data_IF_880858412680
#
_entry.id   IF_880858412680
#
_cell.length_a   1.000
_cell.length_b   1.000
_cell.length_c   1.000
_cell.angle_alpha   90.00
_cell.angle_beta   90.00
_cell.angle_gamma   90.00
#
_symmetry.space_group_name_H-M   'P 1'
#
loop_
_entity.id
_entity.type
_entity.pdbx_description
1 polymer ?
#
# COMPACT_ATOMS: atom_id res chain seq x y z
N UNK A 1 -68.60 1.77 -45.47
CA UNK A 1 -68.39 0.56 -46.48
C UNK A 1 -66.94 0.00 -46.28
N UNK A 2 -66.43 -0.92 -45.95
CA UNK A 2 -65.32 -1.50 -46.78
C UNK A 2 -66.26 -2.26 -47.75
N UNK A 3 -65.22 -2.90 -49.02
CA UNK A 3 -64.27 -3.96 -49.15
C UNK A 3 -62.92 -3.74 -49.30
N UNK A 4 -61.95 -4.56 -48.98
CA UNK A 4 -61.87 -6.35 -48.74
C UNK A 4 -61.45 -7.19 -50.07
N UNK A 5 -60.46 -7.64 -49.82
CA UNK A 5 -59.94 -8.93 -50.86
C UNK A 5 -58.61 -8.03 -51.29
N UNK A 6 -57.53 -9.15 -51.18
CA UNK A 6 -56.94 -10.79 -50.79
C UNK A 6 -55.53 -11.26 -50.64
N UNK A 7 -55.08 -12.23 -49.94
CA UNK A 7 -54.24 -12.76 -49.87
C UNK A 7 -52.82 -13.09 -50.60
N UNK A 8 -51.83 -13.59 -50.04
CA UNK A 8 -51.93 -14.65 -49.76
C UNK A 8 -50.29 -15.00 -48.26
N UNK A 9 -50.36 -16.19 -48.12
CA UNK A 9 -50.08 -16.63 -46.91
C UNK A 9 -48.65 -17.13 -47.35
N UNK A 10 -47.65 -17.66 -47.28
CA UNK A 10 -46.41 -18.18 -46.69
C UNK A 10 -45.96 -18.34 -44.92
N UNK A 11 -45.63 -19.71 -44.87
CA UNK A 11 -45.14 -19.71 -43.41
C UNK A 11 -43.54 -20.15 -43.83
N UNK A 12 -42.66 -19.20 -42.48
CA UNK A 12 -41.99 -20.36 -41.92
C UNK A 12 -41.39 -19.57 -40.38
N UNK A 13 -41.27 -20.90 -39.70
CA UNK A 13 -41.41 -21.16 -38.72
C UNK A 13 -39.65 -21.54 -38.09
N UNK A 14 -38.97 -20.83 -37.55
CA UNK A 14 -38.44 -21.24 -36.56
C UNK A 14 -37.80 -20.56 -35.56
N UNK A 15 -37.91 -21.12 -34.35
CA UNK A 15 -36.92 -21.25 -32.47
C UNK A 15 -37.20 -20.12 -32.36
N UNK A 16 -37.73 -19.40 -31.40
CA UNK A 16 -37.96 -19.71 -30.02
C UNK A 16 -36.65 -19.66 -28.98
N UNK A 17 -36.92 -18.91 -27.96
CA UNK A 17 -36.15 -18.79 -26.53
C UNK A 17 -35.05 -17.13 -26.12
N UNK A 18 -35.52 -16.45 -25.37
CA UNK A 18 -34.97 -15.48 -25.20
C UNK A 18 -35.31 -14.36 -24.16
N UNK A 19 -34.92 -14.89 -22.54
CA UNK A 19 -35.53 -14.83 -21.31
C UNK A 19 -34.93 -13.09 -21.02
N UNK A 20 -36.46 -12.43 -20.38
CA UNK A 20 -36.04 -11.07 -19.86
C UNK A 20 -35.40 -11.61 -18.73
N UNK A 21 -34.11 -11.07 -18.87
CA UNK A 21 -33.69 -10.82 -17.62
C UNK A 21 -33.67 -9.33 -16.77
N UNK A 22 -34.19 -9.48 -15.90
CA UNK A 22 -33.74 -8.42 -14.47
C UNK A 22 -32.30 -8.15 -14.12
N UNK A 23 -31.69 -7.06 -14.97
CA UNK A 23 -30.42 -6.78 -14.25
C UNK A 23 -30.31 -6.47 -12.76
N UNK A 24 -29.99 -7.39 -11.78
CA UNK A 24 -29.34 -7.63 -10.29
C UNK A 24 -28.33 -6.57 -10.23
N UNK A 25 -28.04 -5.94 -9.64
CA UNK A 25 -26.71 -5.10 -9.05
C UNK A 25 -25.96 -6.64 -8.83
N UNK A 26 -24.53 -6.73 -9.54
CA UNK A 26 -23.52 -7.71 -9.17
C UNK A 26 -23.09 -6.76 -7.74
N UNK A 27 -23.44 -7.68 -6.72
CA UNK A 27 -22.41 -7.89 -5.45
C UNK A 27 -21.10 -8.18 -5.65
N UNK A 28 -20.09 -7.26 -5.59
CA UNK A 28 -19.03 -7.37 -5.21
C UNK A 28 -18.62 -7.97 -3.41
N UNK A 29 -19.22 -9.38 -3.78
CA UNK A 29 -18.54 -9.96 -1.97
C UNK A 29 -17.06 -9.74 -2.55
N UNK A 30 -16.93 -8.80 -1.73
CA UNK A 30 -14.77 -8.75 -1.68
C UNK A 30 -14.48 -10.46 -0.62
N UNK A 31 -14.54 -11.49 -1.19
CA UNK A 31 -13.80 -12.46 -0.61
C UNK A 31 -12.63 -12.27 -0.11
N UNK A 32 -12.81 -12.10 1.36
CA UNK A 32 -10.82 -11.83 1.58
C UNK A 32 -9.84 -13.12 1.45
N UNK A 33 -9.29 -12.89 0.12
CA UNK A 33 -8.06 -14.15 -0.02
C UNK A 33 -6.85 -13.84 0.89
N UNK A 34 -7.31 -15.11 2.23
CA UNK A 34 -6.25 -15.47 2.83
C UNK A 34 -5.48 -15.98 2.19
N UNK A 35 -4.22 -15.99 1.59
CA UNK A 35 -3.51 -17.10 0.96
C UNK A 35 -2.12 -16.02 0.78
N UNK A 36 -0.97 -16.88 -0.09
CA UNK A 36 0.68 -16.28 -0.51
C UNK A 36 0.15 -15.01 -1.27
N UNK A 37 -1.07 -15.16 -2.58
CA UNK A 37 -1.38 -14.63 -3.43
C UNK A 37 -2.22 -12.77 -2.82
N UNK A 38 -2.38 -13.48 -1.13
CA UNK A 38 -3.06 -11.74 -1.11
C UNK A 38 -1.87 -10.93 -0.16
N UNK A 39 -0.77 -11.61 0.17
CA UNK A 39 0.68 -11.10 0.65
C UNK A 39 0.97 -10.04 -0.20
N UNK A 40 0.97 -10.98 -2.02
CA UNK A 40 1.75 -10.12 -2.92
C UNK A 40 0.87 -8.98 -3.59
N UNK A 41 -0.39 -8.95 -3.24
CA UNK A 41 -1.17 -8.47 -3.96
C UNK A 41 -2.00 -7.23 -3.70
N UNK A 42 -2.18 -5.88 -3.93
CA UNK A 42 -2.78 -4.62 -3.13
C UNK A 42 -4.16 -4.89 -2.86
N UNK A 43 -4.38 -4.42 -1.63
CA UNK A 43 -6.10 -4.26 -1.05
C UNK A 43 -6.66 -3.45 -2.31
N UNK A 44 -6.18 -2.45 -3.26
CA UNK A 44 -7.15 -1.91 -4.28
C UNK A 44 -6.28 -1.27 -5.05
N UNK A 45 -6.03 -1.74 -5.93
CA UNK A 45 -5.63 -1.44 -7.23
C UNK A 45 -6.31 0.28 -7.97
N UNK A 46 -5.67 1.42 -7.98
CA UNK A 46 -6.19 2.57 -8.88
C UNK A 46 -6.69 2.47 -10.07
N UNK A 47 -7.64 3.49 -10.45
CA UNK A 47 -8.27 3.22 -11.73
C UNK A 47 -7.53 4.05 -12.76
N UNK A 48 -7.11 3.53 -13.96
CA UNK A 48 -6.40 4.74 -14.77
C UNK A 48 -6.97 6.11 -14.88
N UNK A 49 -5.60 7.28 -14.56
CA UNK A 49 -6.12 8.69 -14.45
C UNK A 49 -6.25 9.17 -13.29
N UNK A 50 -6.86 7.95 -12.32
CA UNK A 50 -7.48 8.29 -11.00
C UNK A 50 -6.45 9.00 -10.12
N UNK A 51 -6.47 9.88 -9.63
CA UNK A 51 -5.60 10.58 -8.53
C UNK A 51 -5.98 9.72 -6.98
N UNK A 52 -4.87 10.70 -5.89
CA UNK A 52 -4.72 10.10 -4.74
C UNK A 52 -5.70 9.66 -3.88
N UNK A 53 -6.08 11.45 -4.33
CA UNK A 53 -7.39 11.52 -2.92
C UNK A 53 -8.28 11.29 -3.56
N UNK A 54 -8.83 10.56 -4.68
CA UNK A 54 -10.10 10.05 -5.14
C UNK A 54 -9.85 8.49 -5.15
N UNK A 55 -8.65 8.32 -4.73
CA UNK A 55 -8.35 6.67 -4.90
C UNK A 55 -8.72 6.26 -2.23
N UNK A 56 -8.00 7.62 -2.98
CA UNK A 56 -8.23 7.28 -0.86
C UNK A 56 -9.74 7.30 -0.13
N UNK A 57 -10.56 8.47 -0.83
CA UNK A 57 -12.05 8.04 -1.03
C UNK A 57 -12.70 7.05 -1.23
N UNK A 58 -11.80 5.97 -2.06
CA UNK A 58 -12.72 4.79 -2.39
C UNK A 58 -12.05 3.80 -0.96
N UNK A 59 -11.16 3.55 -0.88
CA UNK A 59 -10.42 3.00 -0.01
C UNK A 59 -11.01 3.25 1.52
N UNK A 60 -10.98 4.51 2.19
CA UNK A 60 -11.87 4.62 3.05
C UNK A 60 -12.67 3.69 3.47
N UNK A 61 -13.95 3.78 2.64
CA UNK A 61 -15.00 2.99 3.24
C UNK A 61 -14.98 1.25 2.94
N UNK A 62 -13.87 0.49 2.59
CA UNK A 62 -13.54 -0.53 2.48
C UNK A 62 -12.82 -1.20 3.38
N UNK A 63 -12.26 -0.03 4.59
CA UNK A 63 -11.04 -0.78 5.61
C UNK A 63 -12.19 -1.30 6.68
N UNK A 64 -11.71 -2.25 7.56
CA UNK A 64 -12.55 -2.29 8.70
C UNK A 64 -11.79 -1.53 9.97
N UNK A 65 -12.27 -0.72 9.73
CA UNK A 65 -12.34 0.64 11.06
C UNK A 65 -11.56 -0.04 12.26
N UNK A 66 -12.30 -1.38 12.82
CA UNK A 66 -11.92 -1.80 14.23
C UNK A 66 -10.18 -2.20 14.35
N UNK A 67 -9.65 -2.19 13.00
CA UNK A 67 -8.10 -2.83 12.48
C UNK A 67 -7.31 -1.59 13.37
N UNK A 68 -7.77 -0.28 13.24
CA UNK A 68 -6.97 0.64 13.29
C UNK A 68 -7.12 1.96 14.27
N UNK A 69 -6.30 2.70 14.97
CA UNK A 69 -6.77 4.05 15.28
C UNK A 69 -5.48 5.30 15.06
N UNK A 70 -6.09 6.09 15.16
CA UNK A 70 -5.51 7.09 15.37
C UNK A 70 -4.75 7.52 16.35
N UNK A 71 -3.56 7.71 16.75
CA UNK A 71 -3.07 8.10 18.04
C UNK A 71 -1.96 8.95 18.08
N UNK A 72 -1.96 9.59 19.05
CA UNK A 72 -0.51 10.46 19.66
C UNK A 72 0.45 9.92 19.86
N UNK A 73 0.61 8.75 20.79
CA UNK A 73 1.58 8.25 21.47
C UNK A 73 1.33 6.29 21.61
N UNK A 74 2.50 5.98 21.91
CA UNK A 74 2.68 4.55 21.93
C UNK A 74 1.85 4.26 23.31
N UNK A 75 1.15 3.93 23.80
CA UNK A 75 0.74 3.90 25.15
C UNK A 75 0.29 2.36 25.36
N UNK A 76 -0.18 1.47 23.89
CA UNK A 76 -0.39 0.26 23.97
C UNK A 76 0.60 -0.69 23.43
N UNK A 77 0.50 -1.67 23.63
CA UNK A 77 1.39 -2.69 23.16
C UNK A 77 0.73 -3.22 21.76
N UNK A 78 1.74 -2.94 20.26
CA UNK A 78 1.10 -3.38 19.30
C UNK A 78 2.12 -2.71 17.92
N UNK A 79 1.74 -2.80 16.84
CA UNK A 79 2.25 -1.95 15.70
C UNK A 79 1.88 -0.70 15.24
N UNK A 80 3.06 0.14 15.48
CA UNK A 80 2.54 1.42 14.77
C UNK A 80 3.09 1.86 13.33
N UNK A 81 2.09 2.32 12.62
CA UNK A 81 3.11 3.14 11.39
C UNK A 81 3.06 5.03 11.90
N UNK A 82 4.27 5.47 11.65
CA UNK A 82 4.53 6.74 11.52
C UNK A 82 4.83 7.28 10.32
N UNK A 83 4.54 8.34 9.67
CA UNK A 83 5.20 9.21 8.56
C UNK A 83 5.88 10.91 9.54
N UNK A 84 7.28 11.26 8.70
CA UNK A 84 7.73 12.44 9.08
C UNK A 84 8.37 12.83 7.40
N UNK A 85 8.49 14.35 8.17
CA UNK A 85 9.21 14.80 6.94
C UNK A 85 10.27 14.41 6.08
N UNK A 86 10.32 14.86 5.20
CA UNK A 86 11.95 14.28 4.98
C UNK A 86 12.92 14.57 4.83
N UNK A 87 14.01 14.51 5.77
CA UNK A 87 15.39 15.67 6.37
C UNK A 87 16.05 15.41 4.71
N UNK A 88 16.18 16.80 4.91
CA UNK A 88 16.99 18.04 3.33
C UNK A 88 16.32 18.82 2.71
N UNK A 89 17.20 20.03 2.20
CA UNK A 89 15.88 20.99 1.50
C UNK A 89 15.26 20.19 0.20
N UNK A 90 15.96 19.40 -0.64
CA UNK A 90 14.85 18.92 -1.71
C UNK A 90 13.66 18.02 -1.11
N UNK A 91 13.49 17.45 0.10
CA UNK A 91 12.62 17.00 0.62
C UNK A 91 10.84 17.53 0.36
N UNK A 92 11.08 18.83 0.31
CA UNK A 92 9.82 19.73 0.32
C UNK A 92 9.00 19.49 -1.22
N UNK A 93 9.90 19.10 -1.85
CA UNK A 93 9.22 18.49 -3.87
C UNK A 93 7.89 17.80 -2.95
N UNK A 94 8.34 16.46 -2.73
CA UNK A 94 7.43 15.92 -2.45
C UNK A 94 6.77 15.49 -1.30
N UNK A 95 6.30 16.78 -0.29
CA UNK A 95 5.82 17.06 0.91
C UNK A 95 4.83 18.09 0.09
N UNK A 96 4.29 18.01 -1.27
CA UNK A 96 3.27 19.11 -1.70
C UNK A 96 2.78 18.14 -2.18
N UNK A 97 2.75 16.66 -2.25
CA UNK A 97 1.61 15.30 -2.44
C UNK A 97 1.25 15.48 -0.72
N UNK A 98 1.36 16.13 -0.48
CA UNK A 98 0.96 15.95 1.58
C UNK A 98 1.34 14.35 2.16
N UNK A 99 0.87 13.47 3.17
CA UNK A 99 0.98 13.00 3.73
C UNK A 99 1.74 11.39 2.96
N UNK A 100 1.18 11.30 1.38
CA UNK A 100 1.40 9.94 1.16
C UNK A 100 2.91 9.73 0.50
N UNK A 101 3.75 11.13 0.50
CA UNK A 101 5.13 10.89 0.03
C UNK A 101 5.73 11.28 0.96
N UNK A 102 5.39 11.25 2.27
CA UNK A 102 6.37 11.28 3.28
C UNK A 102 7.03 10.13 4.12
N UNK A 103 7.88 10.33 4.87
CA UNK A 103 9.39 8.83 5.01
C UNK A 103 7.96 8.38 5.78
N UNK A 104 8.18 7.12 6.07
CA UNK A 104 7.37 6.64 6.83
C UNK A 104 8.63 5.51 7.22
N UNK A 105 8.08 5.32 8.89
CA UNK A 105 8.68 4.54 10.07
C UNK A 105 7.69 3.42 10.83
N UNK A 106 7.69 1.62 10.85
CA UNK A 106 6.69 1.36 11.39
C UNK A 106 7.55 0.52 13.07
N UNK A 107 6.91 0.90 13.78
CA UNK A 107 7.26 0.99 15.43
C UNK A 107 6.32 -0.47 15.80
N UNK A 108 7.46 -1.57 16.60
CA UNK A 108 6.68 -2.09 17.36
C UNK A 108 6.89 -2.04 19.04
N UNK A 109 5.82 -2.11 19.61
CA UNK A 109 5.94 -1.55 21.26
C UNK A 109 5.57 -3.33 21.80
N UNK A 110 6.42 -3.57 23.23
CA UNK A 110 6.00 -4.74 23.78
C UNK A 110 7.03 -4.01 25.16
N UNK A 111 5.36 -3.99 26.07
CA UNK A 111 6.03 -3.11 27.03
C UNK A 111 6.62 -2.20 27.19
N UNK A 112 8.20 -1.72 28.00
CA UNK A 112 8.63 -0.46 27.60
C UNK A 112 9.77 -0.63 26.60
N UNK A 113 9.71 -2.01 26.08
CA UNK A 113 10.51 -1.87 24.80
C UNK A 113 9.77 -1.15 23.37
N UNK A 114 10.72 -0.40 22.97
CA UNK A 114 10.05 0.06 21.60
C UNK A 114 11.64 0.03 20.44
N UNK A 115 10.74 -1.09 19.67
CA UNK A 115 12.28 -1.32 18.11
C UNK A 115 10.95 -0.71 17.02
N UNK A 116 12.16 0.08 15.62
CA UNK A 116 11.40 0.49 15.12
C UNK A 116 12.18 -0.12 13.47
N UNK A 117 11.23 0.22 12.23
CA UNK A 117 11.72 -0.20 10.97
C UNK A 117 11.81 0.99 10.29
N UNK A 118 13.33 1.61 9.95
CA UNK A 118 13.49 2.40 9.25
C UNK A 118 14.34 1.72 7.93
N UNK A 119 13.27 1.94 6.75
CA UNK A 119 14.47 1.83 5.70
C UNK A 119 14.69 3.44 4.68
N UNK A 120 16.16 3.10 5.14
CA UNK A 120 16.68 4.26 3.72
C UNK A 120 17.91 4.28 3.58
N UNK A 121 18.22 5.07 3.09
CA UNK A 121 19.80 5.15 2.45
C UNK A 121 21.01 5.29 3.34
N UNK A 122 22.07 4.67 3.32
CA UNK A 122 23.29 4.47 4.22
C UNK A 122 23.54 6.07 4.39
N UNK A 123 23.43 6.52 5.61
CA UNK A 123 24.01 8.26 5.72
C UNK A 123 23.05 9.45 5.71
N UNK A 124 23.03 10.49 5.78
CA UNK A 124 22.07 11.62 5.25
C UNK A 124 22.30 11.62 3.68
N UNK A 125 21.99 10.84 3.15
CA UNK A 125 21.91 11.26 1.45
C UNK A 125 21.17 11.76 0.97
N UNK A 126 21.12 13.14 0.06
CA UNK A 126 20.25 13.78 -0.49
C UNK A 126 19.26 13.02 -1.41
N UNK A 127 17.83 13.07 -0.43
CA UNK A 127 16.67 12.57 -1.27
C UNK A 127 16.54 12.65 -2.97
N UNK A 128 16.90 13.58 -3.75
CA UNK A 128 17.32 13.97 -4.76
C UNK A 128 18.48 13.33 -5.58
N UNK A 129 19.64 12.79 -5.36
CA UNK A 129 20.29 11.51 -6.03
C UNK A 129 19.80 10.83 -5.95
N UNK A 130 19.40 9.76 -4.60
CA UNK A 130 18.35 9.03 -4.55
C UNK A 130 17.20 8.85 -5.62
N UNK A 131 16.41 9.79 -6.47
CA UNK A 131 15.78 9.87 -7.61
C UNK A 131 16.33 9.45 -8.89
N UNK A 132 18.09 9.33 -9.11
CA UNK A 132 18.35 9.12 -10.24
C UNK A 132 19.15 8.17 -9.99
N UNK A 133 19.93 7.20 -8.66
CA UNK A 133 20.82 6.68 -9.05
C UNK A 133 19.89 5.72 -7.31
N UNK A 134 20.22 4.24 -7.74
CA UNK A 134 20.07 3.45 -6.41
C UNK A 134 21.22 3.37 -5.84
N UNK A 135 20.86 3.71 -4.26
CA UNK A 135 21.81 3.49 -3.44
C UNK A 135 21.73 2.15 -2.25
N UNK A 136 23.09 1.83 -1.47
CA UNK A 136 23.46 1.01 -0.40
C UNK A 136 22.16 1.60 0.53
N UNK A 137 21.32 0.55 1.07
CA UNK A 137 20.37 1.35 2.55
C UNK A 137 21.29 0.98 3.79
N UNK A 138 21.11 1.94 4.57
CA UNK A 138 21.55 1.56 6.24
C UNK A 138 21.11 0.44 6.90
N UNK A 139 21.26 0.26 8.24
CA UNK A 139 19.94 -0.68 9.13
C UNK A 139 19.34 -0.17 9.11
N UNK A 140 18.23 -1.39 8.83
CA UNK A 140 16.68 -1.21 8.98
C UNK A 140 16.50 -1.08 10.21
N UNK A 141 16.61 -2.20 10.90
CA UNK A 141 16.08 -2.55 12.35
C UNK A 141 16.97 -1.44 13.82
N UNK A 142 16.37 -0.84 14.57
CA UNK A 142 16.66 0.16 15.18
C UNK A 142 16.22 -0.47 16.78
N UNK A 143 17.07 -1.11 17.48
CA UNK A 143 16.83 -0.93 18.78
C UNK A 143 17.93 -0.55 20.15
N UNK A 144 17.28 0.03 21.22
CA UNK A 144 16.14 1.11 20.52
C UNK A 144 15.96 2.02 19.46
N UNK A 145 14.32 2.23 19.23
CA UNK A 145 14.06 3.02 18.33
C UNK A 145 14.32 4.58 18.56
N UNK A 146 14.56 4.90 17.51
CA UNK A 146 14.64 6.92 17.43
C UNK A 146 13.36 6.88 17.94
N UNK A 147 13.22 8.70 18.70
CA UNK A 147 12.08 8.73 19.10
C UNK A 147 11.21 9.50 18.05
N UNK A 148 10.21 9.01 18.10
CA UNK A 148 9.09 9.86 16.77
C UNK A 148 9.24 11.40 16.95
N UNK A 149 9.53 11.82 15.99
CA UNK A 149 9.16 13.58 15.39
C UNK A 149 7.72 14.43 15.88
N UNK A 150 7.17 14.99 15.29
CA UNK A 150 5.76 15.70 15.13
C UNK A 150 4.65 14.69 15.63
N UNK A 151 4.27 14.60 16.91
CA UNK A 151 3.24 13.21 16.67
C UNK A 151 1.76 14.29 16.57
N UNK A 152 1.65 15.29 16.67
CA UNK A 152 0.69 16.34 17.14
C UNK A 152 0.17 16.29 15.52
N UNK A 153 1.60 17.03 14.35
CA UNK A 153 0.98 17.24 13.42
C UNK A 153 1.08 15.82 12.35
N UNK A 154 1.42 14.97 12.85
CA UNK A 154 1.69 13.56 12.16
C UNK A 154 1.75 12.56 13.15
N UNK A 155 0.39 12.05 13.72
CA UNK A 155 -0.16 11.08 14.72
C UNK A 155 0.19 9.27 13.92
N UNK A 156 0.48 8.36 14.70
CA UNK A 156 0.66 7.47 14.57
C UNK A 156 -1.10 6.61 14.42
N UNK A 157 -0.76 5.69 13.25
CA UNK A 157 -1.64 4.83 12.74
C UNK A 157 -1.60 3.17 13.93
N UNK A 158 -1.98 3.46 14.66
CA UNK A 158 -1.89 2.27 15.65
C UNK A 158 -3.12 1.16 14.48
N UNK A 159 -2.03 -0.03 14.22
CA UNK A 159 -2.39 -1.27 13.50
C UNK A 159 -2.34 -2.14 14.34
N UNK A 160 -4.17 -2.41 14.69
CA UNK A 160 -4.50 -3.80 16.11
C UNK A 160 -4.81 -4.64 15.78
N UNK A 161 -4.62 -5.56 14.37
CA UNK A 161 -4.45 -7.03 14.26
C UNK A 161 -3.54 -7.57 15.01
N UNK A 162 -3.74 -8.78 14.69
CA UNK A 162 -2.22 -9.86 15.85
C UNK A 162 -1.04 -10.09 14.84
N UNK A 163 -0.06 -9.77 15.12
CA UNK A 163 1.30 -9.97 14.87
C UNK A 163 2.53 -10.60 15.53
N UNK A 164 3.34 -11.04 14.24
CA UNK A 164 4.51 -11.50 15.06
C UNK A 164 5.66 -10.52 15.68
N UNK A 165 5.97 -10.92 17.04
CA UNK A 165 6.71 -10.18 17.87
C UNK A 165 8.26 -9.90 17.61
N UNK A 166 9.03 -8.65 17.78
CA UNK A 166 9.96 -8.04 17.32
C UNK A 166 11.06 -9.24 17.34
N UNK A 167 11.29 -10.39 17.68
CA UNK A 167 12.09 -11.12 17.98
C UNK A 167 11.84 -12.71 17.23
N UNK A 168 10.80 -12.64 16.38
CA UNK A 168 10.10 -13.69 15.47
C UNK A 168 11.55 -13.77 14.18
N UNK A 169 11.56 -15.29 14.03
CA UNK A 169 12.49 -15.68 12.66
C UNK A 169 11.53 -14.68 11.27
N UNK A 170 10.24 -14.26 11.47
CA UNK A 170 9.58 -13.73 10.45
C UNK A 170 10.26 -12.21 9.87
N UNK A 171 10.35 -11.78 11.14
CA UNK A 171 10.73 -9.90 10.81
C UNK A 171 11.94 -10.38 11.03
N UNK A 172 13.03 -11.26 11.10
CA UNK A 172 14.66 -11.36 11.09
C UNK A 172 14.76 -11.73 9.48
N UNK A 173 14.35 -12.50 8.83
CA UNK A 173 14.05 -12.55 7.54
C UNK A 173 13.93 -11.50 6.78
N UNK A 174 12.51 -10.62 7.07
CA UNK A 174 12.18 -9.54 5.90
C UNK A 174 13.07 -8.27 6.52
N UNK A 175 14.06 -8.11 7.79
CA UNK A 175 14.73 -6.79 8.01
C UNK A 175 16.14 -7.71 6.89
N UNK A 176 16.73 -8.66 6.83
CA UNK A 176 17.50 -9.36 5.91
C UNK A 176 17.25 -9.06 4.23
N UNK A 177 15.75 -9.73 4.50
CA UNK A 177 15.67 -9.18 2.94
C UNK A 177 15.66 -7.61 2.85
N UNK A 178 15.32 -6.87 3.00
CA UNK A 178 15.21 -5.61 2.85
C UNK A 178 16.79 -4.88 2.96
N UNK A 179 17.34 -5.34 4.23
CA UNK A 179 18.77 -4.84 4.24
C UNK A 179 20.05 -5.09 2.93
N UNK A 180 19.30 -6.66 2.13
CA UNK A 180 20.30 -6.64 1.00
C UNK A 180 20.05 -5.59 -0.46
N UNK A 181 18.98 -4.91 -0.33
CA UNK A 181 18.73 -3.97 -1.25
C UNK A 181 19.06 -2.92 -1.28
N UNK A 182 18.90 -2.26 -2.61
CA UNK A 182 19.62 -0.50 -2.76
C UNK A 182 17.86 -0.19 -2.54
N UNK A 183 18.40 0.86 -2.17
CA UNK A 183 16.98 2.19 -1.96
C UNK A 183 17.40 2.91 -2.97
N UNK A 184 16.07 3.44 -3.36
CA UNK A 184 15.97 4.33 -4.66
C UNK A 184 14.74 5.06 -4.04
N UNK A 185 14.32 6.47 -4.73
CA UNK A 185 13.19 7.02 -3.71
C UNK A 185 11.99 6.85 -4.62
N UNK A 186 11.65 6.40 -5.90
CA UNK A 186 10.29 5.54 -6.71
C UNK A 186 10.79 4.02 -6.84
N UNK A 187 11.44 3.03 -6.07
CA UNK A 187 11.43 1.75 -6.50
C UNK A 187 12.81 1.73 -5.22
N UNK A 188 11.93 0.46 -4.45
CA UNK A 188 12.43 -0.09 -3.27
C UNK A 188 12.56 1.17 -2.42
N UNK A 189 12.16 1.70 -1.77
CA UNK A 189 11.95 3.04 -0.88
C UNK A 189 11.61 2.74 0.20
N UNK A 190 11.78 3.75 1.22
CA UNK A 190 11.00 3.56 2.52
C UNK A 190 9.11 3.11 2.65
N UNK A 191 8.51 3.76 1.49
CA UNK A 191 7.08 3.30 1.72
C UNK A 191 6.96 1.66 1.48
N UNK A 192 7.52 1.75 0.45
CA UNK A 192 7.17 0.24 -0.43
C UNK A 192 7.69 -0.90 0.93
N UNK A 193 8.78 -0.30 1.25
CA UNK A 193 9.37 -1.32 2.61
C UNK A 193 8.61 -1.27 3.95
N UNK A 194 8.21 0.05 3.95
CA UNK A 194 7.27 0.02 5.22
C UNK A 194 5.49 -0.86 4.93
N UNK A 195 5.27 -1.12 4.27
CA UNK A 195 3.69 -1.94 3.48
C UNK A 195 4.47 -3.15 3.71
N UNK A 196 5.88 -3.43 2.51
CA UNK A 196 6.26 -5.27 3.08
C UNK A 196 6.24 -5.56 4.26
N UNK A 197 7.26 -4.58 5.60
CA UNK A 197 6.88 -5.16 7.03
C UNK A 197 5.83 -5.20 7.71
N UNK A 198 4.67 -4.27 7.28
CA UNK A 198 3.82 -4.44 8.05
C UNK A 198 2.77 -6.01 7.35
N UNK A 199 2.72 -6.19 6.07
CA UNK A 199 2.59 -7.62 5.44
C UNK A 199 3.31 -8.73 6.11
N UNK A 200 4.41 -9.07 6.46
CA UNK A 200 5.61 -9.77 7.07
C UNK A 200 5.25 -9.63 8.64
N UNK A 201 5.29 -8.40 9.00
CA UNK A 201 4.84 -8.92 10.53
C UNK A 201 3.26 -9.66 10.76
N UNK A 202 2.46 -9.15 10.04
CA UNK A 202 0.45 -9.21 10.12
C UNK A 202 0.32 -10.34 9.05
N UNK A 203 1.15 -10.73 8.62
CA UNK A 203 1.22 -12.40 7.64
C UNK A 203 0.04 -12.06 6.18
N UNK A 204 0.05 -10.50 6.48
CA UNK A 204 -0.83 -10.32 5.33
C UNK A 204 -1.91 -9.68 5.47
N UNK A 205 -2.51 -9.68 6.89
CA UNK A 205 -3.85 -9.57 6.78
C UNK A 205 -3.77 -7.44 6.67
N UNK A 206 -2.81 -7.05 6.95
CA UNK A 206 -2.83 -5.32 6.35
C UNK A 206 -1.85 -5.01 4.98
N UNK A 207 -2.50 -4.68 4.19
CA UNK A 207 -1.76 -4.73 3.12
C UNK A 207 -2.11 -2.72 2.71
N UNK A 208 -1.14 -2.42 2.10
CA UNK A 208 -0.94 -0.87 1.90
C UNK A 208 -1.23 0.10 2.72
N UNK A 209 -0.13 -0.49 4.28
CA UNK A 209 -0.49 0.49 5.10
C UNK A 209 -0.16 1.79 5.35
N UNK A 210 0.71 2.18 4.91
CA UNK A 210 0.67 3.95 4.49
C UNK A 210 -0.18 4.31 3.67
N UNK A 211 -0.75 3.43 2.67
CA UNK A 211 -2.21 4.34 2.25
C UNK A 211 -2.97 4.65 2.59
N UNK A 212 -3.18 3.34 3.68
CA UNK A 212 -4.40 3.33 4.80
C UNK A 212 -4.17 4.34 5.71
N UNK A 213 -2.91 4.56 6.39
CA UNK A 213 -2.61 5.73 6.97
C UNK A 213 -2.65 7.14 6.63
N UNK A 214 -2.46 7.29 5.28
CA UNK A 214 -2.77 8.85 4.42
C UNK A 214 -4.58 8.75 4.59
N UNK A 215 -5.37 7.65 4.24
CA UNK A 215 -6.78 7.89 4.32
C UNK A 215 -7.28 8.29 5.53
N UNK A 216 -6.92 7.54 7.11
CA UNK A 216 -7.24 7.94 8.20
C UNK A 216 -6.76 8.35 9.39
N UNK A 217 -5.41 9.00 9.06
CA UNK A 217 -4.44 9.63 10.01
C UNK A 217 -3.64 11.01 8.83
N UNK A 218 -3.44 11.20 8.09
CA UNK A 218 -2.89 11.68 6.59
C UNK A 218 -3.67 12.88 6.10
N UNK A 219 -2.78 13.69 5.63
CA UNK A 219 -3.87 14.92 4.74
C UNK A 219 -3.40 14.65 3.14
N UNK A 220 -4.58 14.54 2.06
CA UNK A 220 -3.38 14.05 0.92
C UNK A 220 -4.38 15.18 0.23
N UNK A 221 -3.99 16.56 -1.04
CA UNK A 221 -4.41 17.77 -1.53
C UNK A 221 -5.71 16.79 -2.71
N UNK A 222 -6.67 17.73 -2.45
CA UNK A 222 -7.81 17.05 -3.74
C UNK A 222 -7.20 17.01 -5.17
N UNK A 223 -6.08 17.76 -5.52
CA UNK A 223 -5.72 17.24 -6.76
C UNK A 223 -3.85 17.09 -6.89
N UNK A 224 -3.09 15.77 -7.73
CA UNK A 224 -2.18 15.87 -7.34
C UNK A 224 -1.90 17.00 -7.57
N UNK A 225 -0.22 16.98 -6.63
CA UNK A 225 0.77 18.06 -7.30
C UNK A 225 1.22 18.29 -8.79
N UNK A 226 1.06 19.13 -9.62
CA UNK A 226 1.90 19.25 -11.16
C UNK A 226 2.75 18.60 -11.54
N UNK A 227 3.88 18.40 -10.08
CA UNK A 227 5.45 18.14 -10.95
C UNK A 227 5.14 16.99 -10.04
N UNK A 228 4.61 16.10 -9.61
CA UNK A 228 4.13 14.63 -9.42
C UNK A 228 3.30 14.17 -10.51
N UNK A 229 2.35 15.02 -11.64
CA UNK A 229 2.02 14.25 -12.51
C UNK A 229 2.57 14.18 -13.63
N UNK A 230 3.68 15.64 -13.54
CA UNK A 230 4.76 15.45 -14.73
C UNK A 230 5.90 14.66 -14.73
N UNK A 231 6.02 14.43 -13.24
CA UNK A 231 6.89 12.85 -12.88
C UNK A 231 6.67 12.12 -13.51
N UNK A 232 5.29 11.30 -13.27
CA UNK A 232 4.91 10.47 -13.58
C UNK A 232 4.97 10.31 -15.21
N UNK A 233 4.35 11.09 -15.81
CA UNK A 233 4.29 11.17 -17.18
C UNK A 233 5.72 10.92 -18.02
N UNK A 234 6.95 11.27 -17.15
CA UNK A 234 8.23 11.27 -17.39
C UNK A 234 9.04 10.05 -17.25
N UNK A 235 8.17 9.08 -16.37
CA UNK A 235 9.13 8.23 -15.58
C UNK A 235 8.36 6.87 -16.17
N UNK A 236 7.18 6.98 -16.40
CA UNK A 236 5.74 5.78 -16.35
C UNK A 236 5.95 5.36 -14.99
N UNK A 237 6.25 6.01 -13.87
CA UNK A 237 5.55 5.42 -12.75
C UNK A 237 4.90 6.24 -11.63
N UNK A 238 3.74 5.14 -11.59
CA UNK A 238 2.88 5.71 -11.07
C UNK A 238 2.76 6.74 -9.42
N UNK A 239 2.16 7.29 -9.00
CA UNK A 239 2.36 7.47 -7.35
C UNK A 239 1.87 6.12 -6.44
N UNK A 240 0.87 5.24 -7.05
CA UNK A 240 0.76 4.17 -6.28
C UNK A 240 1.89 2.74 -6.50
N UNK A 241 2.59 2.73 -7.35
CA UNK A 241 3.84 2.23 -7.96
C UNK A 241 4.98 2.48 -6.79
N UNK A 242 4.46 3.77 -6.59
CA UNK A 242 5.97 4.55 -5.48
C UNK A 242 5.31 3.86 -3.75
N UNK A 243 4.04 4.00 -3.43
CA UNK A 243 3.58 3.43 -2.50
C UNK A 243 3.26 2.24 -2.05
N UNK A 244 3.21 1.46 -2.88
CA UNK A 244 2.58 -0.37 -2.90
C UNK A 244 3.88 -0.90 -2.82
N UNK A 245 3.91 -1.85 -1.27
CA UNK A 245 4.56 -3.11 -1.15
C UNK A 245 4.62 -3.95 -1.75
N UNK A 246 3.48 -4.62 -2.57
CA UNK A 246 3.54 -5.69 -3.26
C UNK A 246 4.20 -6.31 -4.34
N UNK A 247 5.40 -5.79 -5.06
CA UNK A 247 6.48 -5.98 -5.92
C UNK A 247 7.46 -6.43 -4.84
N UNK A 248 7.72 -5.92 -3.17
CA UNK A 248 8.82 -6.31 -2.60
C UNK A 248 8.27 -7.69 -1.73
N UNK A 249 7.32 -7.40 -1.57
CA UNK A 249 6.74 -8.76 -0.90
C UNK A 249 6.61 -10.09 -1.99
N UNK A 250 5.55 -9.58 -3.17
CA UNK A 250 6.23 -10.68 -4.46
C UNK A 250 7.87 -11.73 -4.47
N UNK A 251 8.89 -10.58 -4.27
CA UNK A 251 10.35 -11.31 -4.57
C UNK A 251 10.93 -11.56 -3.55
N UNK A 252 10.08 -11.22 -2.01
CA UNK A 252 10.41 -11.75 -0.48
C UNK A 252 10.00 -13.49 -1.03
N UNK A 253 8.85 -13.20 -0.82
CA UNK A 253 8.06 -15.29 -1.72
C UNK A 253 8.81 -15.62 -2.62
N UNK A 254 9.48 -14.86 -3.39
CA UNK A 254 10.13 -15.74 -4.32
C UNK A 254 11.89 -16.56 -3.82
N UNK A 255 12.11 -15.72 -3.02
CA UNK A 255 13.27 -15.96 -2.17
C UNK A 255 13.45 -16.73 -1.21
N UNK A 256 12.16 -16.97 -0.24
CA UNK A 256 12.10 -17.59 0.54
C UNK A 256 11.26 -19.49 0.62
N UNK A 257 10.48 -18.77 -0.27
CA UNK A 257 9.28 -20.26 -0.76
C UNK A 257 9.84 -20.48 -2.37
N UNK A 258 11.11 -20.56 -2.26
CA UNK A 258 12.09 -21.87 -3.56
C UNK A 258 11.43 -23.26 -2.84
N UNK A 259 10.88 -23.82 -4.34
CA UNK A 259 10.44 -25.26 -4.38
C UNK A 259 11.62 -26.23 -3.27
N UNK A 260 11.47 -26.73 -2.36
CA UNK A 260 13.04 -27.73 -2.46
C UNK A 260 13.36 -28.48 -3.76
N UNK A 261 14.33 -28.35 -4.16
CA UNK A 261 14.78 -29.39 -5.44
C UNK A 261 14.41 -30.58 -4.88
N UNK A 262 14.07 -32.02 -5.52
CA UNK A 262 13.93 -32.99 -4.98
C UNK A 262 15.66 -33.36 -5.48
N UNK A 263 16.01 -33.81 -4.67
CA UNK A 263 17.44 -34.43 -5.12
C UNK A 263 17.57 -35.97 -5.41
#
# INVERSE_FOLDING_TARGET
MAPASDVCLERDVQQIVGVSEVQRPIEHEAVAETGPDAFSTPLMRPVFGQSMHQYLEQLRPSLDLSQFARVSSMEEDGLYLHKRHIRGDHGKMLEQAGTALLHTVVYLKNGQKIVSLDFGPVGEADVTANLTEAVPCGPVMHDPAEQPGDTVELPFLHIKVPHYPADSEALSKAVEFSQSRLYHAFANNCIQNTDFFIRALTGGEIRNAPLVYDALCGHVPAQDNPMLVMFMLMTGISWFDVCDGSRAAADFLREHLKPAVPS
#
